data_IF_368138411824
#
_entry.id   IF_368138411824
#
_cell.length_a   1.000
_cell.length_b   1.000
_cell.length_c   1.000
_cell.angle_alpha   90.00
_cell.angle_beta   90.00
_cell.angle_gamma   90.00
#
_symmetry.space_group_name_H-M   'P 1'
#
loop_
_entity.id
_entity.type
_entity.pdbx_description
1 polymer ?
#
# COMPACT_ATOMS: atom_id res chain seq x y z
N UNK A 1 18.38 10.24 17.68
CA UNK A 1 17.30 10.75 16.94
C UNK A 1 17.01 11.64 18.10
N UNK A 2 16.96 13.10 17.94
CA UNK A 2 16.74 13.84 19.09
C UNK A 2 15.40 13.75 20.21
N UNK A 3 14.56 13.51 19.81
CA UNK A 3 13.22 13.03 20.71
C UNK A 3 13.91 11.58 21.45
N UNK A 4 14.64 11.22 21.10
CA UNK A 4 15.13 9.58 21.91
C UNK A 4 15.92 9.99 22.18
N UNK A 5 16.70 11.38 22.51
CA UNK A 5 17.53 12.10 23.36
C UNK A 5 17.33 12.65 24.39
N UNK A 6 15.92 12.68 24.87
CA UNK A 6 15.42 13.45 25.71
C UNK A 6 14.60 15.02 25.04
N UNK A 7 15.11 15.04 24.01
CA UNK A 7 14.80 16.70 23.80
C UNK A 7 13.50 16.58 23.37
N UNK A 8 12.45 17.86 24.47
CA UNK A 8 10.94 17.50 24.57
C UNK A 8 10.61 18.09 23.25
N UNK A 9 11.07 19.42 22.82
CA UNK A 9 10.44 19.97 21.56
C UNK A 9 10.40 19.40 20.17
N UNK A 10 11.72 18.11 20.29
CA UNK A 10 12.09 17.46 19.16
C UNK A 10 10.82 16.24 19.30
N UNK A 11 10.40 16.20 20.47
CA UNK A 11 9.18 14.84 20.88
C UNK A 11 7.78 15.45 20.44
N UNK A 12 8.07 16.75 21.13
CA UNK A 12 6.55 17.15 20.69
C UNK A 12 6.24 17.45 19.16
N UNK A 13 7.10 17.56 18.56
CA UNK A 13 6.58 17.96 16.97
C UNK A 13 6.63 16.41 16.11
N UNK A 14 7.46 15.45 16.90
CA UNK A 14 7.12 14.05 16.30
C UNK A 14 5.63 14.02 16.62
N UNK A 15 4.99 13.98 18.43
CA UNK A 15 3.36 13.40 18.45
C UNK A 15 2.36 14.41 17.38
N UNK A 16 2.94 15.90 17.44
CA UNK A 16 2.15 16.60 15.89
C UNK A 16 2.11 16.06 14.87
N UNK A 17 3.47 15.48 14.44
CA UNK A 17 3.40 14.75 13.11
C UNK A 17 2.40 13.17 12.91
N UNK A 18 2.33 12.37 14.18
CA UNK A 18 1.94 11.45 14.41
C UNK A 18 0.14 11.59 14.59
N UNK A 19 -0.49 12.88 14.61
CA UNK A 19 -1.66 13.37 14.75
C UNK A 19 -2.00 13.56 13.82
N UNK A 20 -1.50 14.18 13.07
CA UNK A 20 -1.44 14.71 11.81
C UNK A 20 -2.05 13.44 11.18
N UNK A 21 -1.05 12.69 10.77
CA UNK A 21 -0.96 11.26 10.29
C UNK A 21 -2.29 10.65 10.60
N UNK A 22 -2.71 10.28 11.92
CA UNK A 22 -3.30 9.64 12.46
C UNK A 22 -5.43 10.10 11.70
N UNK A 23 -5.23 11.62 11.96
CA UNK A 23 -6.22 12.13 11.28
C UNK A 23 -6.37 12.35 9.63
N UNK A 24 -5.45 12.03 9.19
CA UNK A 24 -5.59 11.52 7.45
C UNK A 24 -5.67 9.90 7.16
N UNK A 25 -5.78 9.22 8.16
CA UNK A 25 -6.03 7.67 8.26
C UNK A 25 -7.23 7.44 8.35
N UNK A 26 -7.99 8.23 9.12
CA UNK A 26 -9.19 8.36 9.80
C UNK A 26 -10.35 8.55 8.51
N UNK A 27 -9.39 10.10 8.17
CA UNK A 27 -10.58 10.11 6.76
C UNK A 27 -10.47 9.49 6.35
N UNK A 28 -9.32 8.95 5.44
CA UNK A 28 -9.36 7.93 4.22
C UNK A 28 -9.95 6.49 4.68
N UNK A 29 -9.96 6.32 5.86
CA UNK A 29 -10.76 4.81 6.29
C UNK A 29 -11.99 5.08 6.18
N UNK A 30 -12.50 6.24 6.85
CA UNK A 30 -14.30 6.13 6.69
C UNK A 30 -14.49 6.24 5.20
N UNK A 31 -14.12 6.84 4.06
CA UNK A 31 -14.30 7.16 2.86
C UNK A 31 -14.13 5.74 2.16
N UNK A 32 -12.94 4.81 2.14
CA UNK A 32 -12.64 3.71 1.51
C UNK A 32 -13.30 2.57 2.33
N UNK A 33 -13.63 2.54 3.54
CA UNK A 33 -14.36 1.66 3.85
C UNK A 33 -13.49 -0.04 4.35
N UNK A 34 -11.74 0.28 4.17
CA UNK A 34 -10.89 -0.11 4.59
C UNK A 34 -10.96 -1.37 6.46
N UNK A 35 -10.42 -2.89 5.57
CA UNK A 35 -10.52 -3.72 7.16
C UNK A 35 -9.09 -3.22 7.43
N UNK A 36 -7.96 -2.89 6.86
CA UNK A 36 -6.84 -2.62 6.89
C UNK A 36 -6.27 -1.65 6.48
N UNK A 37 -5.10 -1.40 7.43
CA UNK A 37 -4.20 0.07 7.25
C UNK A 37 -2.63 -0.59 7.35
N UNK A 38 -1.87 -0.11 6.19
CA UNK A 38 -0.50 -0.80 6.20
C UNK A 38 0.69 0.76 6.23
N UNK A 39 1.35 0.76 7.15
CA UNK A 39 1.97 1.67 7.23
C UNK A 39 3.43 1.31 6.88
N UNK A 40 3.90 2.25 5.89
CA UNK A 40 5.03 2.01 5.11
C UNK A 40 6.06 3.74 4.68
N UNK A 41 7.56 3.63 4.69
CA UNK A 41 8.20 4.06 4.09
C UNK A 41 9.29 4.59 5.46
N UNK A 42 10.11 4.80 4.91
CA UNK A 42 11.69 5.46 5.77
C UNK A 42 11.85 6.13 7.40
N UNK A 43 10.83 7.00 7.18
CA UNK A 43 10.22 7.88 8.27
C UNK A 43 9.99 7.20 9.43
N UNK A 44 9.66 5.88 8.80
CA UNK A 44 8.94 4.64 10.07
C UNK A 44 9.90 4.11 10.83
N UNK A 45 11.19 4.37 10.94
CA UNK A 45 11.95 3.50 11.20
C UNK A 45 12.45 3.78 12.49
N UNK A 46 12.50 5.20 13.11
CA UNK A 46 12.85 5.12 14.57
C UNK A 46 10.81 6.03 15.28
N UNK A 47 10.31 5.56 14.27
CA UNK A 47 8.95 6.72 15.31
C UNK A 47 8.01 6.06 14.76
N UNK A 48 8.09 4.80 13.63
CA UNK A 48 7.06 4.26 13.76
C UNK A 48 5.57 4.43 14.40
N UNK A 49 5.95 3.45 15.69
CA UNK A 49 5.57 2.94 17.19
C UNK A 49 4.26 3.99 17.34
N UNK A 50 4.84 5.36 17.50
CA UNK A 50 3.98 6.27 17.87
C UNK A 50 3.16 6.84 16.98
N UNK A 51 3.35 6.68 15.59
CA UNK A 51 2.58 6.71 14.66
C UNK A 51 1.49 6.13 14.46
N UNK A 52 1.77 4.59 14.94
CA UNK A 52 0.70 3.39 15.00
C UNK A 52 -0.12 3.90 16.20
N UNK A 53 0.33 3.75 17.27
CA UNK A 53 -0.58 4.30 18.46
C UNK A 53 -1.08 5.11 18.27
N UNK A 54 -0.57 6.37 17.67
CA UNK A 54 -1.47 7.91 17.12
C UNK A 54 -2.59 6.98 16.46
N UNK A 55 -2.68 6.67 15.14
CA UNK A 55 -3.80 6.06 14.36
C UNK A 55 -4.66 5.18 14.87
N UNK A 56 -4.32 3.86 15.66
CA UNK A 56 -4.85 2.95 16.71
C UNK A 56 -5.71 3.63 17.18
N UNK A 57 -5.07 4.85 17.99
CA UNK A 57 -6.09 5.42 19.59
C UNK A 57 -7.29 6.33 18.24
N UNK A 58 -6.58 6.95 17.29
CA UNK A 58 -7.53 7.67 16.14
C UNK A 58 -9.17 6.69 15.77
N UNK A 59 -8.69 5.39 15.33
CA UNK A 59 -9.71 4.63 14.23
C UNK A 59 -10.67 4.35 15.46
N UNK A 60 -9.81 3.78 16.76
CA UNK A 60 -10.53 3.43 18.27
C UNK A 60 -11.93 4.76 18.55
N UNK A 61 -11.92 5.89 17.78
CA UNK A 61 -12.91 6.78 18.02
C UNK A 61 -13.90 7.34 17.13
N UNK A 62 -13.81 6.33 16.12
CA UNK A 62 -14.43 6.54 14.62
C UNK A 62 -15.71 4.91 15.43
N UNK A 63 -16.65 6.54 14.44
CA UNK A 63 -18.07 5.79 15.27
C UNK A 63 -19.02 4.58 14.81
N UNK A 64 -17.99 3.85 13.38
CA UNK A 64 -18.48 2.53 12.79
C UNK A 64 -18.31 1.49 13.20
N UNK A 65 -17.62 1.27 14.54
CA UNK A 65 -17.20 0.41 15.23
C UNK A 65 -17.80 -1.44 15.36
N UNK A 66 -18.70 -0.97 15.48
CA UNK A 66 -20.07 -2.43 15.23
C UNK A 66 -19.65 -3.44 14.66
N UNK A 67 -18.94 -3.41 13.19
CA UNK A 67 -19.04 -4.03 11.94
C UNK A 67 -18.02 -4.77 11.91
N UNK A 68 -16.69 -3.55 11.60
CA UNK A 68 -15.36 -4.30 11.23
C UNK A 68 -14.40 -3.72 12.02
N UNK A 69 -13.34 -3.76 12.79
CA UNK A 69 -12.19 -3.67 13.53
C UNK A 69 -10.99 -3.50 11.96
N UNK A 70 -10.48 -2.36 11.93
CA UNK A 70 -9.34 -1.98 11.58
C UNK A 70 -8.04 -2.18 11.76
N UNK A 71 -7.63 -3.05 11.20
CA UNK A 71 -6.26 -2.97 11.77
C UNK A 71 -4.99 -2.71 11.57
N UNK A 72 -4.04 -2.59 12.05
CA UNK A 72 -2.65 -1.38 11.58
C UNK A 72 -1.39 -2.03 11.58
N UNK A 73 -0.78 -2.08 11.14
CA UNK A 73 0.58 -2.94 11.12
C UNK A 73 1.29 -2.33 10.20
N UNK A 74 2.47 -2.15 10.32
CA UNK A 74 3.95 -2.06 9.44
C UNK A 74 4.29 -2.91 8.18
N UNK A 75 4.96 -2.07 7.02
CA UNK A 75 4.87 -2.66 6.17
C UNK A 75 6.13 -3.54 6.18
N UNK A 76 6.01 -5.06 5.66
CA UNK A 76 7.32 -6.04 5.65
C UNK A 76 7.84 -6.03 4.55
N UNK A 77 7.83 -4.87 3.06
CA UNK A 77 8.71 -4.62 2.11
C UNK A 77 9.50 -3.97 2.13
N UNK A 78 9.91 -3.30 3.36
CA UNK A 78 10.80 -2.30 4.01
C UNK A 78 10.64 -1.12 2.24
N UNK A 79 12.38 -1.05 2.33
CA UNK A 79 12.31 -0.19 1.12
C UNK A 79 12.58 -0.17 -0.31
N UNK A 80 12.14 -1.64 -0.69
CA UNK A 80 11.94 -2.26 -1.87
C UNK A 80 10.43 -2.10 -2.24
N UNK A 81 9.66 -1.83 -1.46
CA UNK A 81 7.98 -1.70 -1.34
C UNK A 81 7.67 -0.95 -3.00
N UNK A 82 8.53 0.43 -3.41
CA UNK A 82 8.12 1.12 -4.13
C UNK A 82 8.53 0.17 -5.76
N UNK A 83 9.92 -0.51 -5.63
CA UNK A 83 10.40 -1.56 -6.95
C UNK A 83 9.22 -2.82 -6.99
N UNK A 84 8.89 -3.55 -5.41
CA UNK A 84 7.81 -4.45 -5.86
C UNK A 84 7.01 -3.97 -6.48
N UNK A 85 6.31 -3.08 -5.90
CA UNK A 85 4.82 -2.33 -6.21
C UNK A 85 4.94 -2.43 -8.01
N UNK A 86 5.85 -1.41 -8.17
CA UNK A 86 6.50 -1.22 -9.63
C UNK A 86 6.41 -2.86 -10.73
N UNK A 87 7.31 -3.73 -10.38
CA UNK A 87 7.20 -4.98 -10.90
C UNK A 87 6.22 -5.34 -10.48
N UNK A 88 5.01 -5.67 -9.47
CA UNK A 88 3.63 -6.06 -9.38
C UNK A 88 2.87 -5.67 -10.44
N UNK A 89 2.54 -4.19 -10.64
CA UNK A 89 1.75 -3.51 -11.44
C UNK A 89 2.28 -4.10 -13.09
N UNK A 90 3.54 -3.93 -13.66
CA UNK A 90 3.76 -5.05 -15.05
C UNK A 90 3.00 -5.98 -14.97
N UNK A 91 3.52 -7.42 -13.73
CA UNK A 91 3.30 -8.35 -14.17
C UNK A 91 2.01 -8.57 -14.21
N UNK A 92 0.61 -7.48 -13.19
CA UNK A 92 -0.26 -7.86 -13.33
C UNK A 92 -1.28 -7.07 -14.36
N UNK A 93 -0.65 -5.90 -14.95
CA UNK A 93 -0.91 -5.92 -16.63
C UNK A 93 -0.58 -6.91 -17.78
N UNK A 94 0.83 -7.69 -17.55
CA UNK A 94 1.41 -8.45 -18.73
C UNK A 94 -0.25 -9.72 -18.37
N UNK A 95 -0.43 -10.02 -17.02
CA UNK A 95 -1.85 -11.15 -16.65
C UNK A 95 -3.05 -11.04 -16.88
N UNK A 96 -3.26 -9.66 -16.85
CA UNK A 96 -4.98 -8.99 -17.08
C UNK A 96 -4.98 -9.35 -18.57
N UNK A 97 -4.05 -8.44 -19.03
CA UNK A 97 -4.04 -8.71 -20.81
C UNK A 97 -4.26 -10.16 -21.38
N UNK A 98 -3.18 -10.96 -20.98
CA UNK A 98 -3.00 -12.07 -21.06
C UNK A 98 -4.32 -12.92 -21.40
N UNK A 99 -5.33 -12.84 -20.51
CA UNK A 99 -6.99 -13.34 -19.86
C UNK A 99 -7.74 -13.04 -21.17
N UNK A 100 -7.63 -11.83 -22.07
CA UNK A 100 -8.72 -11.97 -22.66
C UNK A 100 -7.87 -12.38 -24.15
N UNK A 101 -7.21 -12.93 -24.02
CA UNK A 101 -6.43 -13.92 -25.81
C UNK A 101 -6.61 -15.19 -25.72
N UNK A 102 -7.12 -15.74 -24.30
CA UNK A 102 -7.38 -17.09 -24.41
C UNK A 102 -8.75 -17.34 -24.36
N UNK A 103 -9.68 -16.70 -24.95
CA UNK A 103 -11.03 -16.97 -25.49
C UNK A 103 -10.83 -17.37 -27.16
N UNK A 104 -10.20 -16.47 -27.66
CA UNK A 104 -10.01 -16.58 -29.14
C UNK A 104 -9.79 -18.04 -29.55
N UNK A 105 -11.21 -18.77 -30.38
CA UNK A 105 -10.37 -20.15 -30.52
C UNK A 105 -9.41 -20.17 -31.24
N UNK A 106 -8.46 -20.96 -31.30
CA UNK A 106 -7.29 -21.14 -32.56
C UNK A 106 -7.99 -21.33 -34.08
N UNK A 107 -8.23 -21.09 -34.42
CA UNK A 107 -8.38 -20.81 -35.89
C UNK A 107 -7.30 -20.63 -37.34
N UNK A 108 -6.63 -21.92 -36.84
CA UNK A 108 -5.52 -22.36 -37.88
C UNK A 108 -4.93 -21.11 -38.54
N UNK A 109 -3.64 -20.94 -38.08
CA UNK A 109 -2.93 -19.90 -38.40
C UNK A 109 -1.93 -21.34 -39.51
N UNK A 110 -2.67 -21.09 -41.33
CA UNK A 110 -1.23 -22.20 -41.99
C UNK A 110 -0.94 -21.15 -42.53
N UNK A 111 0.79 -22.08 -42.09
CA UNK A 111 1.73 -21.35 -42.49
C UNK A 111 2.57 -21.76 -44.03
N UNK A 112 2.13 -21.47 -45.18
CA UNK A 112 1.94 -22.00 -46.53
C UNK A 112 3.50 -21.65 -46.52
N UNK A 113 4.63 -22.44 -47.02
CA UNK A 113 6.06 -22.35 -47.60
C UNK A 113 6.02 -22.01 -48.72
N UNK A 114 6.02 -20.82 -49.32
CA UNK A 114 6.46 -21.17 -50.96
C UNK A 114 7.12 -19.27 -51.01
N UNK A 115 8.22 -19.67 -51.63
CA UNK A 115 9.35 -18.66 -51.91
C UNK A 115 9.13 -18.14 -53.40
N UNK A 116 8.84 -17.06 -53.98
CA UNK A 116 8.63 -16.45 -54.77
C UNK A 116 9.85 -17.05 -56.14
N UNK A 117 9.45 -17.75 -56.99
CA UNK A 117 10.60 -17.73 -58.53
C UNK A 117 9.58 -17.25 -59.94
N UNK A 118 10.83 -15.96 -59.66
CA UNK A 118 10.85 -15.40 -60.91
C UNK A 118 9.89 -14.32 -61.12
#
# INVERSE_FOLDING_TARGET
MRAAAGDEVAAAELRTAALAVARVVLGVVNVVDVSEVVLGGAGLRHAGERVRDAVRAGLGLAMTREVHPVEVRFSDAGEQAGALGAASAVLHEALSSTWVGVHVPAREIVISPVAPVH
#
